data_IF_841273050712
#
_entry.id   IF_841273050712
#
_cell.length_a   1.000
_cell.length_b   1.000
_cell.length_c   1.000
_cell.angle_alpha   90.00
_cell.angle_beta   90.00
_cell.angle_gamma   90.00
#
_symmetry.space_group_name_H-M   'P 1'
#
loop_
_entity.id
_entity.type
_entity.pdbx_description
1 polymer ?
#
# COMPACT_ATOMS: atom_id res chain seq x y z
N UNK A 1 -20.35 2.81 -12.38
CA UNK A 1 -20.96 3.89 -11.35
C UNK A 1 -21.37 4.70 -11.90
N UNK A 2 -22.35 5.81 -11.57
CA UNK A 2 -23.06 6.91 -11.90
C UNK A 2 -22.70 8.31 -10.74
N UNK A 3 -21.87 9.29 -11.46
CA UNK A 3 -21.47 10.07 -10.44
C UNK A 3 -22.18 11.68 -10.52
N UNK A 4 -23.13 11.48 -11.89
CA UNK A 4 -24.08 12.75 -11.99
C UNK A 4 -24.83 13.62 -10.99
N UNK A 5 -25.30 12.90 -10.15
CA UNK A 5 -26.32 13.23 -9.01
C UNK A 5 -25.37 13.86 -8.13
N UNK A 6 -24.37 13.56 -7.93
CA UNK A 6 -23.98 14.70 -6.96
C UNK A 6 -22.74 15.91 -7.08
N UNK A 7 -22.97 15.77 -8.68
CA UNK A 7 -22.25 17.26 -8.96
C UNK A 7 -20.47 17.18 -8.48
N UNK A 8 -19.71 16.31 -8.76
CA UNK A 8 -18.78 16.54 -8.62
C UNK A 8 -17.90 16.83 -9.32
N UNK A 9 -16.75 17.45 -9.29
CA UNK A 9 -15.52 18.00 -9.82
C UNK A 9 -14.82 16.89 -10.62
N UNK A 10 -14.32 17.06 -11.86
CA UNK A 10 -13.97 15.87 -11.61
C UNK A 10 -12.28 16.03 -11.61
N UNK A 11 -11.68 17.45 -11.97
CA UNK A 11 -10.82 17.85 -11.26
C UNK A 11 -10.48 17.47 -10.26
N UNK A 12 -10.66 17.49 -8.93
CA UNK A 12 -10.41 17.34 -7.38
C UNK A 12 -10.54 15.54 -7.31
N UNK A 13 -11.47 15.17 -7.86
CA UNK A 13 -11.30 13.76 -8.07
C UNK A 13 -9.88 12.90 -8.39
N UNK A 14 -9.26 13.30 -9.68
CA UNK A 14 -8.16 12.97 -10.29
C UNK A 14 -7.09 13.54 -9.46
N UNK A 15 -7.41 14.70 -8.59
CA UNK A 15 -6.24 15.02 -7.71
C UNK A 15 -6.44 14.52 -6.00
N UNK A 16 -7.14 13.76 -6.24
CA UNK A 16 -7.38 12.69 -4.99
C UNK A 16 -6.92 11.47 -4.27
N UNK A 17 -6.26 10.95 -5.89
CA UNK A 17 -5.60 9.39 -5.67
C UNK A 17 -4.74 9.37 -7.06
N UNK A 18 -3.82 9.18 -7.01
CA UNK A 18 -2.57 8.72 -7.66
C UNK A 18 -2.31 7.06 -7.58
N UNK A 19 -2.38 7.14 -8.89
CA UNK A 19 -1.96 5.14 -9.07
C UNK A 19 -0.43 5.21 -9.97
N UNK A 20 0.42 4.48 -9.19
CA UNK A 20 1.79 4.59 -10.37
C UNK A 20 2.01 3.43 -10.54
N UNK A 21 2.85 3.16 -11.99
CA UNK A 21 3.50 1.31 -11.96
C UNK A 21 4.67 1.69 -11.39
N UNK A 22 5.14 1.04 -10.23
CA UNK A 22 6.70 1.28 -9.72
C UNK A 22 7.38 -0.24 -10.22
N UNK A 23 8.54 0.17 -10.12
CA UNK A 23 9.83 -0.90 -10.63
C UNK A 23 10.43 -1.01 -9.42
N UNK A 24 10.56 -2.45 -8.82
CA UNK A 24 11.29 -2.88 -7.78
C UNK A 24 11.88 -3.76 -7.76
N UNK A 25 13.31 -3.86 -8.15
CA UNK A 25 14.44 -4.87 -8.74
C UNK A 25 13.80 -5.84 -10.00
N UNK A 26 13.07 -5.03 -11.12
CA UNK A 26 13.12 -5.23 -12.24
C UNK A 26 11.56 -5.73 -12.30
N UNK A 27 10.82 -5.86 -10.95
CA UNK A 27 9.01 -6.64 -11.33
C UNK A 27 8.47 -5.06 -11.06
N UNK A 28 7.03 -5.38 -11.50
CA UNK A 28 6.35 -4.49 -11.22
C UNK A 28 5.65 -4.24 -9.89
N UNK A 29 5.02 -3.22 -9.00
CA UNK A 29 4.35 -2.93 -8.07
C UNK A 29 3.58 -1.90 -8.81
N UNK A 30 1.94 -2.11 -8.30
CA UNK A 30 1.16 -1.15 -8.08
C UNK A 30 1.08 -0.33 -6.99
N UNK A 31 1.26 0.63 -7.01
CA UNK A 31 0.85 1.76 -6.20
C UNK A 31 -0.27 2.33 -5.94
N UNK A 32 -1.12 2.61 -4.78
CA UNK A 32 -1.96 3.26 -4.99
C UNK A 32 -2.23 4.36 -3.96
N UNK A 33 -1.97 5.51 -3.74
CA UNK A 33 -1.96 6.75 -2.86
C UNK A 33 -3.58 7.52 -2.57
N UNK A 34 -4.24 7.42 -1.66
CA UNK A 34 -5.88 8.09 -1.61
C UNK A 34 -4.67 9.37 -0.31
N UNK A 35 -5.18 10.96 -1.18
CA UNK A 35 -3.97 12.03 -0.16
C UNK A 35 -5.10 12.36 0.52
N UNK A 36 -4.75 12.35 2.11
CA UNK A 36 -5.32 13.05 3.08
C UNK A 36 -6.75 12.59 2.78
N UNK A 37 -7.47 11.68 3.04
CA UNK A 37 -8.45 11.22 3.40
C UNK A 37 -9.38 11.94 4.16
N UNK A 38 -9.02 12.10 5.27
CA UNK A 38 -9.43 12.62 6.96
C UNK A 38 -9.51 13.96 6.36
N UNK A 39 -8.63 14.91 5.76
CA UNK A 39 -8.69 15.95 5.09
C UNK A 39 -7.53 16.90 5.39
N UNK A 40 -7.33 18.08 5.27
CA UNK A 40 -6.11 18.58 5.05
C UNK A 40 -5.09 18.51 6.48
N UNK A 41 -3.71 18.19 6.38
CA UNK A 41 -2.73 17.74 6.87
C UNK A 41 -3.15 16.52 8.21
N UNK A 42 -3.97 15.70 7.04
CA UNK A 42 -4.25 13.95 7.98
C UNK A 42 -3.08 13.61 7.06
N UNK A 43 -2.53 12.27 7.36
CA UNK A 43 -2.06 11.57 6.88
C UNK A 43 -2.35 10.48 5.59
N UNK A 44 -1.96 10.45 4.00
CA UNK A 44 -2.37 9.28 2.96
C UNK A 44 -2.51 8.11 3.12
N UNK A 45 -3.46 7.97 2.82
CA UNK A 45 -3.75 5.99 2.68
C UNK A 45 -3.20 5.64 1.45
N UNK A 46 -1.90 4.29 1.83
CA UNK A 46 -1.46 3.80 0.80
C UNK A 46 -1.33 2.23 0.82
N UNK A 47 -1.09 1.88 -0.46
CA UNK A 47 -0.92 0.56 -0.61
C UNK A 47 -0.34 0.30 -1.70
N UNK A 48 0.34 -0.71 -2.11
CA UNK A 48 1.81 -1.37 -3.10
C UNK A 48 1.41 -2.57 -3.03
N UNK A 49 0.81 -2.70 -4.05
CA UNK A 49 0.35 -4.06 -4.90
C UNK A 49 0.62 -5.10 -5.71
N UNK A 50 1.45 -6.19 -4.86
CA UNK A 50 2.54 -6.98 -5.40
C UNK A 50 1.61 -7.90 -5.96
N UNK A 51 2.74 -9.44 -6.41
CA UNK A 51 2.04 -10.14 -7.45
C UNK A 51 1.56 -11.51 -6.21
N UNK A 52 2.13 -11.39 -5.19
CA UNK A 52 1.27 -12.90 -4.18
C UNK A 52 0.71 -12.19 -2.68
N UNK A 53 0.71 -10.93 -2.78
CA UNK A 53 -0.14 -10.04 -1.32
C UNK A 53 0.74 -7.97 -1.80
N UNK A 54 0.24 -7.46 -0.81
CA UNK A 54 0.13 -6.11 -0.66
C UNK A 54 0.98 -5.99 0.46
N UNK A 55 1.50 -4.49 0.05
CA UNK A 55 2.83 -3.73 1.29
C UNK A 55 1.28 -2.47 1.54
N UNK A 56 0.73 -2.37 2.63
CA UNK A 56 -0.51 -1.33 3.22
C UNK A 56 0.54 -0.48 4.56
N UNK A 57 -0.05 0.73 4.71
CA UNK A 57 -0.06 1.85 5.89
C UNK A 57 -0.97 1.51 6.62
N UNK A 58 -0.10 2.30 7.71
CA UNK A 58 -1.27 1.89 9.43
C UNK A 58 -2.37 2.18 9.11
N UNK A 59 -3.31 2.85 7.92
CA UNK A 59 -4.40 2.89 7.81
C UNK A 59 -5.23 1.36 7.85
N UNK A 60 -4.71 0.59 7.39
CA UNK A 60 -5.14 -0.53 7.02
C UNK A 60 -5.08 -1.86 8.03
N UNK A 61 -6.16 -2.56 8.30
CA UNK A 61 -6.30 -3.39 9.29
C UNK A 61 -5.66 -4.54 9.23
N UNK A 62 -4.40 -5.10 10.07
CA UNK A 62 -3.63 -6.13 10.08
C UNK A 62 -4.82 -7.15 10.32
N UNK A 63 -5.13 -7.35 11.20
CA UNK A 63 -5.98 -8.05 11.78
C UNK A 63 -7.22 -8.86 10.91
N UNK A 64 -7.46 -7.98 10.07
CA UNK A 64 -8.30 -8.21 8.55
C UNK A 64 -7.36 -8.85 7.61
N UNK A 65 -6.36 -8.58 7.25
CA UNK A 65 -5.26 -8.82 6.40
C UNK A 65 -5.15 -10.88 6.68
N UNK A 66 -5.14 -10.66 8.48
CA UNK A 66 -4.51 -12.04 8.75
C UNK A 66 -6.08 -13.12 8.71
N UNK A 67 -6.96 -12.40 9.09
CA UNK A 67 -8.54 -13.43 9.03
C UNK A 67 -8.69 -13.91 7.82
N UNK A 68 -8.40 -13.08 6.54
CA UNK A 68 -8.34 -13.66 5.69
C UNK A 68 -7.63 -14.65 5.00
N UNK A 69 -6.44 -14.57 5.31
CA UNK A 69 -5.20 -15.12 5.26
C UNK A 69 -4.42 -14.41 3.62
N UNK A 70 -4.76 -12.83 4.09
CA UNK A 70 -3.67 -12.51 2.76
C UNK A 70 -2.42 -12.34 3.32
N UNK A 71 -1.51 -12.35 2.21
CA UNK A 71 0.44 -12.29 2.29
C UNK A 71 0.34 -10.94 2.58
N UNK A 72 0.37 -9.76 3.56
CA UNK A 72 0.54 -8.66 3.89
C UNK A 72 1.79 -7.93 4.97
N UNK A 73 1.97 -7.13 4.66
CA UNK A 73 3.14 -6.38 5.44
C UNK A 73 2.85 -4.75 5.60
N UNK A 74 3.13 -5.01 6.82
CA UNK A 74 2.46 -2.91 7.37
C UNK A 74 4.12 -2.15 7.49
N UNK A 75 3.65 -1.01 6.30
CA UNK A 75 5.16 -0.32 6.55
C UNK A 75 4.60 1.57 6.17
N UNK A 76 5.30 2.21 7.62
CA UNK A 76 4.61 3.76 7.32
C UNK A 76 5.30 4.58 6.05
N UNK A 77 4.71 5.69 6.45
CA UNK A 77 4.96 6.40 4.75
C UNK A 77 4.25 7.36 4.53
N UNK A 78 4.07 8.45 3.93
CA UNK A 78 3.37 9.24 3.11
C UNK A 78 3.66 9.43 1.53
N UNK A 79 4.76 8.62 1.31
CA UNK A 79 4.59 8.81 -0.38
C UNK A 79 5.08 7.21 -0.42
N UNK A 80 5.36 6.93 -2.34
CA UNK A 80 5.72 5.64 -2.31
C UNK A 80 7.10 5.38 -1.96
N UNK A 81 7.98 6.15 -1.82
CA UNK A 81 9.35 6.07 -1.77
C UNK A 81 9.63 6.03 -0.37
N UNK A 82 8.77 6.16 0.68
CA UNK A 82 9.23 6.36 2.25
C UNK A 82 8.83 4.96 2.23
N UNK A 83 7.48 4.36 1.99
CA UNK A 83 6.85 2.93 2.30
C UNK A 83 8.05 1.77 1.93
N UNK A 84 8.36 2.16 0.32
CA UNK A 84 9.84 1.40 -0.09
C UNK A 84 11.11 1.25 0.91
N UNK A 85 11.63 2.87 1.37
CA UNK A 85 12.68 2.46 2.42
C UNK A 85 12.62 2.51 3.47
N UNK A 86 11.49 2.46 4.58
CA UNK A 86 11.39 2.72 5.75
C UNK A 86 10.91 1.05 5.84
N UNK A 87 11.19 0.80 7.27
CA UNK A 87 11.12 -0.89 7.86
C UNK A 87 9.73 -1.12 7.88
N UNK A 88 9.28 -2.42 7.69
CA UNK A 88 8.31 -3.63 8.17
C UNK A 88 7.58 -3.00 9.60
N UNK A 89 6.61 -2.64 9.58
CA UNK A 89 6.47 -2.77 11.06
C UNK A 89 5.62 -4.40 11.73
N UNK A 90 4.78 -5.07 10.78
CA UNK A 90 4.13 -6.10 10.58
C UNK A 90 3.96 -6.98 9.42
N UNK A 91 3.75 -8.24 9.69
CA UNK A 91 3.83 -9.35 8.62
C UNK A 91 2.60 -9.98 9.10
N UNK A 92 1.69 -10.58 8.22
CA UNK A 92 0.70 -11.37 8.12
C UNK A 92 1.28 -12.98 7.92
N UNK A 93 0.72 -14.05 8.77
CA UNK A 93 1.51 -15.54 8.80
C UNK A 93 2.00 -15.78 7.69
N UNK A 94 1.00 -15.56 6.02
CA UNK A 94 1.06 -15.86 4.91
C UNK A 94 2.50 -15.14 4.44
N UNK A 95 2.56 -13.60 4.34
CA UNK A 95 3.69 -13.23 4.30
C UNK A 95 4.85 -13.43 4.65
N UNK A 96 4.90 -13.92 6.30
CA UNK A 96 5.98 -14.61 6.47
C UNK A 96 6.61 -15.79 5.92
N UNK A 97 5.57 -16.43 5.46
CA UNK A 97 5.60 -17.69 4.64
C UNK A 97 6.46 -17.56 3.36
N UNK A 98 6.44 -16.10 2.76
CA UNK A 98 7.09 -16.31 1.69
C UNK A 98 8.60 -15.30 1.96
N UNK A 99 8.42 -15.38 3.57
CA UNK A 99 10.12 -14.61 3.51
C UNK A 99 10.24 -13.49 4.16
N UNK A 100 8.78 -12.61 4.43
CA UNK A 100 8.64 -10.81 4.56
C UNK A 100 8.99 -11.10 6.17
N UNK A 101 9.65 -10.47 6.89
CA UNK A 101 10.67 -10.24 8.39
C UNK A 101 10.40 -8.86 8.40
N UNK A 102 9.80 -8.31 9.79
CA UNK A 102 9.64 -7.74 10.27
C UNK A 102 11.15 -6.76 10.39
N UNK A 103 11.31 -5.41 9.99
CA UNK A 103 12.77 -4.89 10.10
C UNK A 103 13.17 -4.88 8.60
N UNK A 104 12.66 -5.65 7.78
CA UNK A 104 12.99 -5.54 6.21
C UNK A 104 12.31 -4.42 5.87
N UNK A 105 13.29 -3.80 4.63
CA UNK A 105 12.70 -2.56 3.59
C UNK A 105 10.97 -2.99 3.29
N UNK A 106 10.55 -1.90 2.49
CA UNK A 106 9.61 -1.87 2.17
C UNK A 106 9.76 -2.59 0.35
N UNK A 107 10.85 -2.62 -0.17
CA UNK A 107 11.66 -2.73 -1.14
C UNK A 107 11.79 -4.16 -1.01
N UNK A 108 12.29 -4.48 0.14
CA UNK A 108 12.47 -6.08 0.13
C UNK A 108 11.34 -6.93 0.63
N UNK A 109 10.85 -6.68 0.90
CA UNK A 109 8.88 -7.10 1.23
C UNK A 109 7.98 -7.28 -0.14
N UNK A 110 8.67 -6.29 -0.84
CA UNK A 110 8.32 -6.38 -2.28
C UNK A 110 8.62 -7.23 -2.91
N UNK A 111 10.33 -7.19 -3.19
CA UNK A 111 10.87 -8.59 -3.68
C UNK A 111 10.18 -9.41 -3.11
N UNK A 112 9.74 -9.94 -1.98
CA UNK A 112 9.68 -11.42 -1.33
C UNK A 112 7.93 -11.38 -1.65
N UNK A 113 7.47 -10.31 -2.03
CA UNK A 113 5.60 -10.76 -2.46
C UNK A 113 5.87 -11.03 -3.49
N UNK A 114 6.73 -10.51 -4.63
CA UNK A 114 6.83 -10.75 -6.10
C UNK A 114 7.58 -11.85 -6.38
N UNK A 115 7.74 -12.71 -5.90
CA UNK A 115 8.60 -14.10 -6.20
C UNK A 115 7.85 -14.95 -6.54
#
# INVERSE_FOLDING_TARGET
>A
MVLRSYGVDRKEVENMIQIEMLNVSGQPVQGVCIQAPGGEGHPNMLVLLCKNGYIMCGYLNQGTAEAVADAAAVVGGSCFEEILANPVKAVSPKAAELGVEVGMTGAQAAEKLNA
#
